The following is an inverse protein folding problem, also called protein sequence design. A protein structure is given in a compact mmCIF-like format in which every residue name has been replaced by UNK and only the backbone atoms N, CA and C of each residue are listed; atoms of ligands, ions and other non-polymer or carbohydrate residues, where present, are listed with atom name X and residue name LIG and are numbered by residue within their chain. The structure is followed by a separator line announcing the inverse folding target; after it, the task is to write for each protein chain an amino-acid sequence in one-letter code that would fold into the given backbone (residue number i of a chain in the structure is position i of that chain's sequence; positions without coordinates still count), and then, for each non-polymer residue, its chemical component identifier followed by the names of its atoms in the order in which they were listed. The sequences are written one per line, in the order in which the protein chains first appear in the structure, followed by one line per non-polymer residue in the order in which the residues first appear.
data_IF_602609224497
#
_entry.id   IF_602609224497
#
_cell.length_a   1.000
_cell.length_b   1.000
_cell.length_c   1.000
_cell.angle_alpha   90.00
_cell.angle_beta   90.00
_cell.angle_gamma   90.00
#
_symmetry.space_group_name_H-M   'P 1'
#
loop_
_entity.id
_entity.type
_entity.pdbx_description
1 polymer ?
#
# COMPACT_ATOMS: atom_id res chain seq x y z
N UNK A 1 3.48 -13.16 -22.64
CA UNK A 1 2.85 -13.96 -21.66
C UNK A 1 3.67 -13.54 -20.36
N UNK A 2 3.05 -12.39 -19.95
CA UNK A 2 3.11 -12.04 -18.48
C UNK A 2 3.02 -13.43 -17.65
N UNK A 3 3.43 -13.87 -17.04
CA UNK A 3 3.39 -14.48 -16.12
C UNK A 3 3.03 -13.81 -14.88
N UNK A 4 1.92 -13.57 -14.58
CA UNK A 4 1.91 -13.00 -12.59
C UNK A 4 2.80 -13.75 -12.03
N UNK A 5 3.77 -13.62 -10.66
CA UNK A 5 3.82 -14.70 -10.25
C UNK A 5 2.37 -14.70 -8.95
N UNK A 6 3.08 -16.53 -10.04
CA UNK A 6 1.45 -16.98 -9.04
C UNK A 6 1.90 -17.32 -7.33
N UNK A 7 0.68 -16.21 -6.65
CA UNK A 7 0.44 -16.64 -5.66
C UNK A 7 -0.41 -18.04 -5.27
N UNK A 8 -0.07 -18.99 -4.94
CA UNK A 8 -1.19 -20.09 -5.32
C UNK A 8 -1.97 -20.14 -4.03
N UNK A 9 -2.03 -19.02 -3.63
CA UNK A 9 -3.19 -18.80 -2.17
C UNK A 9 -4.52 -18.17 -2.35
N UNK A 10 -4.31 -17.28 -3.51
CA UNK A 10 -5.01 -15.86 -3.80
C UNK A 10 -6.31 -16.80 -5.08
N UNK A 11 -7.34 -16.97 -4.67
CA UNK A 11 -8.13 -17.67 -5.80
C UNK A 11 -9.38 -15.92 -7.01
N UNK A 12 -9.42 -15.47 -6.08
CA UNK A 12 -9.63 -13.94 -6.35
C UNK A 12 -9.33 -12.75 -5.89
N UNK A 13 -9.30 -11.56 -6.98
CA UNK A 13 -8.40 -10.71 -6.73
C UNK A 13 -9.39 -9.36 -7.65
N UNK A 14 -10.53 -8.58 -6.42
CA UNK A 14 -10.58 -7.60 -7.87
C UNK A 14 -9.89 -5.76 -7.21
N UNK A 15 -9.03 -5.54 -7.85
CA UNK A 15 -8.60 -4.43 -7.87
C UNK A 15 -9.14 -3.26 -7.95
N UNK A 16 -10.02 -3.20 -8.34
CA UNK A 16 -11.12 -2.29 -9.16
C UNK A 16 -10.40 -1.34 -9.50
N UNK A 17 -9.78 -1.25 -10.52
CA UNK A 17 -9.07 0.03 -11.50
C UNK A 17 -10.09 0.07 -12.63
N UNK A 18 -10.80 0.51 -12.41
CA UNK A 18 -11.84 0.75 -13.64
C UNK A 18 -12.95 -0.05 -14.34
N UNK A 19 -12.34 -1.32 -13.53
CA UNK A 19 -13.31 -2.39 -13.79
C UNK A 19 -13.83 -3.23 -12.77
N UNK A 20 -14.84 -4.67 -13.43
CA UNK A 20 -14.81 -5.44 -12.12
C UNK A 20 -14.63 -6.79 -12.03
N UNK A 21 -13.70 -6.91 -12.98
CA UNK A 21 -12.82 -8.21 -13.05
C UNK A 21 -12.15 -8.40 -12.02
N UNK A 22 -11.87 -10.00 -12.24
CA UNK A 22 -10.86 -9.92 -10.87
C UNK A 22 -9.60 -10.29 -11.48
N UNK A 23 -8.65 -10.04 -11.26
CA UNK A 23 -7.16 -10.55 -12.02
C UNK A 23 -6.93 -11.66 -12.69
N UNK A 24 -7.74 -12.22 -12.45
CA UNK A 24 -7.49 -13.97 -13.25
C UNK A 24 -8.97 -14.12 -14.27
N UNK A 25 -9.54 -13.28 -14.15
CA UNK A 25 -11.30 -12.98 -15.29
C UNK A 25 -12.03 -14.20 -14.54
N UNK A 26 -12.06 -15.23 -13.59
CA UNK A 26 -12.60 -16.10 -13.28
C UNK A 26 -13.73 -16.04 -12.43
N UNK A 27 -13.75 -14.83 -11.63
CA UNK A 27 -14.88 -14.21 -10.01
C UNK A 27 -14.77 -12.78 -10.75
N UNK A 28 -15.32 -12.27 -12.15
CA UNK A 28 -15.68 -11.34 -12.64
C UNK A 28 -17.03 -10.94 -12.32
N UNK A 29 -17.11 -9.65 -12.15
CA UNK A 29 -19.14 -9.39 -11.63
C UNK A 29 -19.68 -8.84 -12.22
N UNK A 30 -20.47 -8.42 -12.27
CA UNK A 30 -22.01 -7.66 -12.45
C UNK A 30 -22.33 -6.35 -12.12
N UNK A 31 -22.06 -5.18 -12.11
CA UNK A 31 -22.88 -3.79 -10.90
C UNK A 31 -24.36 -4.28 -11.07
N UNK A 32 -25.28 -3.74 -10.19
CA UNK A 32 -26.23 -4.10 -9.38
C UNK A 32 -27.25 -3.22 -9.13
N UNK A 33 -28.37 -2.86 -9.57
CA UNK A 33 -29.05 -2.99 -11.06
C UNK A 33 -28.13 -2.86 -12.28
N UNK A 34 -28.13 -3.65 -13.43
CA UNK A 34 -27.40 -3.55 -14.36
C UNK A 34 -28.00 -2.48 -15.34
N UNK A 35 -28.92 -1.56 -15.02
CA UNK A 35 -28.94 -0.28 -15.28
C UNK A 35 -28.17 0.91 -15.30
N UNK A 36 -27.18 0.82 -14.39
CA UNK A 36 -26.31 2.01 -13.91
C UNK A 36 -24.97 1.57 -14.08
N UNK A 37 -24.02 2.40 -13.79
CA UNK A 37 -22.01 1.68 -14.31
C UNK A 37 -22.07 2.24 -13.44
N UNK A 38 -20.93 1.40 -12.58
CA UNK A 38 -19.89 1.47 -11.26
C UNK A 38 -19.22 2.71 -11.63
N UNK A 39 -19.05 3.53 -10.43
CA UNK A 39 -18.47 4.35 -10.20
C UNK A 39 -16.86 4.29 -9.42
N UNK A 40 -15.56 4.62 -10.29
CA UNK A 40 -14.59 4.72 -9.79
C UNK A 40 -13.83 5.74 -9.71
N UNK A 41 -13.21 5.98 -8.60
CA UNK A 41 -12.38 7.19 -7.26
C UNK A 41 -11.50 6.97 -7.49
N UNK A 42 -10.06 7.87 -6.51
CA UNK A 42 -9.33 7.36 -6.18
C UNK A 42 -9.01 6.77 -5.26
N UNK A 43 -8.40 5.60 -5.19
CA UNK A 43 -8.61 4.60 -4.63
C UNK A 43 -7.39 4.40 -3.54
N UNK A 44 -7.57 3.65 -2.54
CA UNK A 44 -5.69 3.46 -1.68
C UNK A 44 -4.94 3.58 -2.13
N UNK A 45 -4.89 2.45 -3.47
CA UNK A 45 -4.23 1.54 -4.65
C UNK A 45 -4.60 2.59 -6.19
N UNK A 46 -4.19 3.03 -6.76
CA UNK A 46 -5.28 3.81 -8.11
C UNK A 46 -6.16 4.08 -8.03
N UNK A 47 -7.25 3.56 -8.37
CA UNK A 47 -8.49 3.44 -7.88
C UNK A 47 -9.32 2.50 -7.71
N UNK A 48 -10.23 2.94 -6.61
CA UNK A 48 -11.44 2.45 -5.75
C UNK A 48 -12.85 1.95 -6.76
N UNK A 49 -13.68 1.24 -6.45
CA UNK A 49 -15.03 0.96 -6.43
C UNK A 49 -16.12 2.00 -5.35
N UNK A 50 -16.49 2.69 -6.08
CA UNK A 50 -17.60 3.43 -5.08
C UNK A 50 -18.82 3.13 -5.02
N UNK A 51 -19.53 3.11 -3.58
CA UNK A 51 -20.98 2.43 -3.24
C UNK A 51 -21.36 3.42 -3.00
N UNK A 52 -22.65 3.34 -3.19
CA UNK A 52 -24.19 4.88 -2.97
C UNK A 52 -24.60 4.16 -1.84
N UNK A 53 -25.03 3.55 -1.83
CA UNK A 53 -25.84 2.84 -0.28
C UNK A 53 -26.95 1.64 -0.88
N UNK A 54 -27.15 1.89 -2.18
CA UNK A 54 -28.35 1.53 -3.28
C UNK A 54 -27.98 -0.08 -4.38
N UNK A 55 -26.30 0.27 -4.73
CA UNK A 55 -25.70 -0.44 -5.01
C UNK A 55 -24.79 -1.62 -4.84
N UNK A 56 -24.30 -2.54 -5.79
CA UNK A 56 -23.56 -3.24 -5.35
C UNK A 56 -22.65 -4.24 -6.71
N UNK A 57 -21.80 -5.35 -6.37
CA UNK A 57 -20.99 -6.02 -7.44
C UNK A 57 -21.80 -7.61 -6.97
N UNK A 58 -22.48 -7.88 -8.22
CA UNK A 58 -22.90 -9.59 -8.16
C UNK A 58 -21.73 -10.35 -8.58
N UNK A 59 -21.41 -11.35 -8.19
CA UNK A 59 -19.96 -11.94 -8.98
C UNK A 59 -20.48 -12.86 -9.76
N UNK A 60 -20.43 -12.92 -10.84
CA UNK A 60 -21.03 -13.90 -12.08
C UNK A 60 -20.81 -15.08 -11.36
N UNK A 61 -20.08 -15.50 -10.85
CA UNK A 61 -20.41 -17.52 -10.17
C UNK A 61 -21.04 -17.61 -9.18
N UNK A 62 -21.58 -18.79 -8.56
CA UNK A 62 -22.69 -18.77 -7.53
C UNK A 62 -22.11 -18.80 -6.59
N UNK A 63 -20.79 -19.00 -6.58
CA UNK A 63 -20.17 -19.69 -5.45
C UNK A 63 -18.66 -19.54 -5.50
N UNK A 64 -17.89 -19.45 -4.56
CA UNK A 64 -16.66 -19.64 -4.14
C UNK A 64 -16.93 -20.16 -2.93
N UNK A 65 -15.70 -21.63 -3.20
CA UNK A 65 -15.72 -23.13 -2.47
C UNK A 65 -14.68 -22.65 -1.36
N UNK A 66 -15.45 -22.25 -0.50
CA UNK A 66 -14.66 -21.79 1.21
C UNK A 66 -15.17 -22.36 2.28
N UNK A 67 -15.84 -23.68 1.60
CA UNK A 67 -16.61 -24.90 3.02
C UNK A 67 -15.63 -25.40 3.65
N UNK A 68 -15.53 -26.06 4.62
CA UNK A 68 -14.91 -26.79 5.30
C UNK A 68 -13.67 -26.47 5.14
N UNK A 69 -12.89 -25.79 5.13
CA UNK A 69 -11.64 -25.05 4.62
C UNK A 69 -11.11 -23.93 5.56
N UNK A 70 -10.09 -23.45 5.29
CA UNK A 70 -9.11 -22.39 5.79
C UNK A 70 -9.38 -21.06 4.75
N UNK A 71 -9.38 -19.62 5.18
CA UNK A 71 -9.25 -18.85 3.89
C UNK A 71 -9.07 -17.65 4.76
N UNK A 72 -8.74 -16.61 3.84
CA UNK A 72 -8.61 -14.92 4.21
C UNK A 72 -9.47 -14.01 2.92
N UNK A 73 -10.31 -13.42 3.66
CA UNK A 73 -11.11 -12.44 2.53
C UNK A 73 -10.35 -11.25 2.95
N UNK A 74 -9.57 -9.83 2.49
CA UNK A 74 -9.16 -8.64 2.86
C UNK A 74 -9.21 -7.81 1.85
N UNK A 75 -8.91 -6.28 2.10
CA UNK A 75 -9.26 -5.41 1.06
C UNK A 75 -9.33 -4.06 1.97
N UNK A 76 -9.03 -3.00 1.60
CA UNK A 76 -9.21 -1.63 1.74
C UNK A 76 -10.28 -1.21 1.82
N UNK A 77 -11.55 -0.45 3.10
CA UNK A 77 -12.63 0.46 2.81
C UNK A 77 -12.08 1.85 3.17
N UNK A 78 -13.25 2.67 2.39
CA UNK A 78 -13.35 4.09 3.18
C UNK A 78 -15.41 4.31 3.60
N UNK A 79 -15.48 4.57 4.21
CA UNK A 79 -16.96 4.79 4.78
C UNK A 79 -16.97 6.38 4.70
N UNK A 80 -18.46 6.32 3.60
CA UNK A 80 -18.66 7.79 3.01
C UNK A 80 -19.62 8.35 3.97
N UNK A 81 -20.39 7.15 4.45
CA UNK A 81 -21.97 8.07 5.18
C UNK A 81 -22.24 6.76 6.52
N UNK A 82 -23.45 7.64 7.64
CA UNK A 82 -23.35 6.83 8.37
C UNK A 82 -24.64 5.73 7.91
N UNK A 83 -24.40 4.80 8.59
CA UNK A 83 -25.70 3.18 8.49
C UNK A 83 -25.83 2.60 9.59
N UNK A 84 -26.70 1.81 9.89
CA UNK A 84 -26.84 1.22 10.64
C UNK A 84 -25.31 -0.17 9.95
N UNK A 85 -25.71 -0.67 9.24
CA UNK A 85 -24.86 -1.75 8.77
C UNK A 85 -24.46 -1.26 7.38
N UNK A 86 -23.03 -1.73 7.11
CA UNK A 86 -22.61 -1.82 5.43
C UNK A 86 -21.88 -2.83 5.37
N UNK A 87 -22.81 -3.78 4.30
CA UNK A 87 -22.25 -4.92 3.98
C UNK A 87 -21.15 -4.78 2.82
N UNK A 88 -20.05 -5.56 2.96
CA UNK A 88 -18.68 -5.69 2.67
C UNK A 88 -18.93 -6.54 1.16
N UNK A 89 -18.86 -7.97 1.78
CA UNK A 89 -18.76 -9.20 1.52
C UNK A 89 -20.08 -10.06 1.99
N UNK A 90 -20.95 -10.68 0.64
CA UNK A 90 -21.35 -11.85 1.55
C UNK A 90 -21.58 -13.11 0.33
N UNK A 91 -21.65 -14.07 1.16
CA UNK A 91 -21.75 -15.39 0.23
C UNK A 91 -22.80 -16.38 1.39
N UNK A 92 -24.27 -16.48 0.62
CA UNK A 92 -24.85 -16.99 1.71
C UNK A 92 -26.01 -18.05 1.15
N UNK A 93 -25.84 -19.38 1.41
CA UNK A 93 -26.87 -20.56 0.99
C UNK A 93 -28.03 -20.25 1.60
N UNK A 94 -28.06 -19.89 3.23
CA UNK A 94 -29.49 -19.95 3.95
C UNK A 94 -29.25 -18.59 5.09
N UNK A 95 -29.73 -17.88 5.00
CA UNK A 95 -29.67 -17.02 6.22
C UNK A 95 -30.80 -17.43 7.62
N UNK A 96 -31.33 -18.73 7.59
CA UNK A 96 -32.15 -19.08 8.60
C UNK A 96 -31.61 -20.24 9.00
N UNK A 97 -30.00 -20.92 8.66
CA UNK A 97 -29.61 -21.84 8.97
C UNK A 97 -28.06 -21.89 9.79
N UNK A 98 -27.68 -22.12 10.69
CA UNK A 98 -26.06 -21.62 11.27
C UNK A 98 -25.34 -22.48 10.40
N UNK A 99 -24.21 -21.72 10.40
CA UNK A 99 -22.83 -21.66 9.72
C UNK A 99 -22.83 -21.65 7.92
N UNK A 100 -24.18 -21.10 7.51
CA UNK A 100 -24.67 -21.30 6.16
C UNK A 100 -24.28 -19.75 5.44
N UNK A 101 -24.52 -18.82 6.04
CA UNK A 101 -24.47 -17.49 5.59
C UNK A 101 -23.13 -16.45 5.73
N UNK A 102 -22.21 -16.91 5.13
CA UNK A 102 -21.08 -15.58 5.43
C UNK A 102 -21.81 -14.14 5.37
N UNK A 103 -21.27 -13.38 6.16
CA UNK A 103 -21.45 -11.83 6.14
C UNK A 103 -20.55 -11.30 6.43
N UNK A 104 -19.86 -10.17 5.39
CA UNK A 104 -18.99 -9.41 6.39
C UNK A 104 -18.97 -8.16 6.05
N UNK A 105 -19.14 -7.59 7.56
CA UNK A 105 -19.74 -6.37 7.16
C UNK A 105 -19.57 -5.29 8.27
N UNK A 106 -19.63 -4.01 8.39
CA UNK A 106 -19.42 -3.23 9.34
C UNK A 106 -20.78 -2.48 9.74
N UNK A 107 -20.81 -3.27 11.40
CA UNK A 107 -22.15 -2.53 11.85
C UNK A 107 -22.21 -2.25 12.74
N UNK A 108 -23.13 -1.27 13.48
CA UNK A 108 -22.63 -0.04 14.54
C UNK A 108 -21.38 0.27 14.53
N UNK A 109 -20.58 0.49 13.66
CA UNK A 109 -19.45 0.99 13.75
C UNK A 109 -18.31 -0.24 14.13
N UNK A 110 -18.80 -1.23 14.40
CA UNK A 110 -17.63 -2.53 14.33
C UNK A 110 -17.69 -3.33 13.27
N UNK A 111 -16.34 -4.13 13.31
CA UNK A 111 -16.26 -4.92 12.11
C UNK A 111 -17.43 -6.54 12.28
N UNK A 112 -17.66 -7.07 11.52
CA UNK A 112 -18.58 -8.06 11.75
C UNK A 112 -18.01 -9.28 10.88
N UNK A 113 -17.70 -10.72 10.82
CA UNK A 113 -17.53 -11.67 10.42
C UNK A 113 -18.79 -12.68 11.06
N UNK A 114 -19.55 -12.91 10.18
CA UNK A 114 -21.07 -13.99 10.45
C UNK A 114 -20.76 -15.24 9.25
N UNK A 115 -20.99 -16.33 9.96
CA UNK A 115 -21.60 -17.45 9.97
C UNK A 115 -23.30 -17.81 9.52
N UNK A 116 -24.27 -17.17 9.91
CA UNK A 116 -25.16 -17.12 11.10
C UNK A 116 -25.00 -17.52 11.92
N UNK A 117 -25.38 -17.08 13.46
CA UNK A 117 -25.56 -17.77 14.58
C UNK A 117 -23.96 -18.63 14.80
N UNK A 118 -23.10 -17.76 14.30
CA UNK A 118 -21.72 -17.68 14.91
C UNK A 118 -20.66 -17.37 14.45
N UNK A 119 -20.88 -15.65 15.21
CA UNK A 119 -20.21 -14.23 14.44
C UNK A 119 -19.17 -14.15 15.40
N UNK A 120 -18.59 -13.11 14.49
CA UNK A 120 -17.52 -12.42 15.48
C UNK A 120 -17.57 -11.05 15.31
N UNK A 121 -16.99 -10.46 16.22
CA UNK A 121 -17.25 -8.84 16.13
C UNK A 121 -15.78 -8.32 16.79
N UNK A 122 -15.44 -7.24 16.04
CA UNK A 122 -14.07 -6.23 16.31
C UNK A 122 -14.25 -5.22 17.18
N UNK A 123 -13.45 -5.04 17.86
CA UNK A 123 -13.82 -4.07 19.05
C UNK A 123 -13.57 -2.61 18.74
N UNK A 124 -12.65 -2.13 17.29
CA UNK A 124 -12.21 -1.66 16.71
C UNK A 124 -13.05 -0.66 16.37
N UNK A 125 -13.63 0.71 16.48
CA UNK A 125 -14.44 1.81 16.55
C UNK A 125 -14.63 2.49 14.92
N UNK A 126 -14.92 2.27 14.16
CA UNK A 126 -14.71 2.92 13.08
C UNK A 126 -15.41 4.14 12.69
N UNK A 127 -14.59 5.55 12.05
CA UNK A 127 -15.03 6.44 11.79
C UNK A 127 -15.80 6.63 10.64
N UNK A 128 -17.41 7.01 10.55
CA UNK A 128 -18.05 7.20 10.02
C UNK A 128 -18.63 9.14 9.76
N UNK A 129 -18.12 10.22 8.59
CA UNK A 129 -17.11 9.29 7.67
C UNK A 129 -15.37 8.98 7.81
N UNK A 130 -15.02 8.55 7.45
CA UNK A 130 -14.04 8.08 7.56
C UNK A 130 -13.00 9.55 6.75
N UNK A 131 -11.59 9.23 7.58
CA UNK A 131 -10.58 10.23 6.83
C UNK A 131 -9.74 9.72 6.19
N UNK A 132 -9.38 8.18 6.27
CA UNK A 132 -8.79 7.52 5.83
C UNK A 132 -9.32 5.96 5.38
N UNK A 133 -8.08 4.94 4.62
CA UNK A 133 -8.31 4.10 4.29
C UNK A 133 -8.60 3.56 5.35
N UNK A 134 -8.95 1.90 5.78
CA UNK A 134 -8.92 0.93 7.09
C UNK A 134 -8.76 -0.03 5.70
N UNK A 135 -7.50 -0.77 5.93
CA UNK A 135 -7.33 -2.39 5.97
C UNK A 135 -7.80 -3.02 6.80
N UNK A 136 -9.06 -4.11 6.24
CA UNK A 136 -9.33 -4.95 6.95
C UNK A 136 -9.11 -6.45 6.56
N UNK A 137 -9.14 -7.44 7.23
CA UNK A 137 -9.17 -8.64 7.03
C UNK A 137 -9.82 -9.89 7.72
N UNK A 138 -10.42 -10.69 7.14
CA UNK A 138 -11.38 -11.23 7.98
C UNK A 138 -10.87 -13.20 7.52
N UNK A 139 -10.21 -13.86 8.75
CA UNK A 139 -9.63 -14.73 8.57
C UNK A 139 -10.31 -15.87 9.56
N UNK A 140 -10.96 -17.05 8.58
CA UNK A 140 -11.08 -18.56 9.20
C UNK A 140 -9.77 -19.49 9.00
N UNK A 141 -9.14 -19.95 9.89
CA UNK A 141 -8.85 -21.36 10.26
C UNK A 141 -9.60 -22.35 10.80
N UNK A 142 -9.95 -23.09 9.94
CA UNK A 142 -10.51 -24.50 9.98
C UNK A 142 -9.99 -25.87 10.72
N UNK A 143 -8.56 -25.42 10.87
CA UNK A 143 -8.19 -26.40 11.58
C UNK A 143 -8.33 -26.55 13.32
N UNK A 144 -8.01 -24.75 13.46
CA UNK A 144 -8.16 -24.19 14.54
C UNK A 144 -9.73 -23.91 14.91
N UNK A 145 -10.19 -24.08 13.99
CA UNK A 145 -11.77 -23.56 14.38
C UNK A 145 -12.17 -21.92 14.48
N UNK A 146 -11.28 -21.30 14.35
CA UNK A 146 -11.42 -20.21 14.91
C UNK A 146 -11.31 -19.05 13.41
N UNK A 147 -12.47 -18.14 13.49
CA UNK A 147 -12.27 -17.01 13.09
C UNK A 147 -12.00 -15.41 13.79
N UNK A 148 -11.14 -14.93 13.00
CA UNK A 148 -10.36 -13.53 13.44
C UNK A 148 -10.54 -12.70 12.20
N UNK A 149 -10.71 -11.20 13.06
CA UNK A 149 -11.06 -10.03 12.16
C UNK A 149 -9.61 -9.25 12.78
N UNK A 150 -9.25 -8.48 11.94
CA UNK A 150 -7.75 -7.38 11.77
C UNK A 150 -7.87 -6.41 11.08
N UNK A 151 -7.45 -5.10 11.67
CA UNK A 151 -8.17 -4.59 11.64
C UNK A 151 -6.54 -3.58 11.44
N UNK A 152 -6.46 -2.68 10.18
CA UNK A 152 -4.79 -1.83 10.18
C UNK A 152 -4.15 -2.95 10.55
N UNK A 153 -3.86 -4.33 10.05
CA UNK A 153 -3.35 -5.32 10.18
C UNK A 153 -3.22 -6.17 11.45
N UNK A 154 -3.71 -5.14 12.47
CA UNK A 154 -3.86 -5.70 13.57
C UNK A 154 -5.08 -6.56 14.38
N UNK A 155 -4.67 -7.95 14.86
CA UNK A 155 -6.06 -7.99 15.87
C UNK A 155 -6.51 -8.19 16.28
N UNK A 156 -8.15 -7.71 15.76
CA UNK A 156 -8.90 -6.76 16.71
C UNK A 156 -10.43 -7.35 17.27
N UNK A 157 -10.31 -8.91 16.59
CA UNK A 157 -11.37 -9.71 17.04
C UNK A 157 -11.51 -10.89 16.59
N UNK A 158 -11.56 -12.12 17.57
CA UNK A 158 -11.16 -13.35 17.41
C UNK A 158 -12.84 -14.26 18.42
N UNK A 159 -12.67 -15.20 17.93
CA UNK A 159 -13.35 -16.23 18.93
C UNK A 159 -12.62 -17.25 20.13
N UNK A 160 -11.23 -16.19 20.02
CA UNK A 160 -9.99 -16.87 21.12
C UNK A 160 -11.03 -16.23 22.42
N UNK A 161 -10.97 -17.18 23.41
CA UNK A 161 -11.71 -17.18 24.78
C UNK A 161 -13.01 -17.21 25.41
N UNK A 162 -13.84 -17.24 24.32
CA UNK A 162 -15.42 -17.79 24.34
C UNK A 162 -15.55 -19.27 24.41
N UNK A 163 -16.43 -19.35 25.33
CA UNK A 163 -16.50 -20.95 25.58
C UNK A 163 -16.78 -22.14 24.70
N UNK A 164 -17.44 -21.38 23.38
CA UNK A 164 -17.34 -22.37 22.07
C UNK A 164 -16.42 -21.50 20.92
N UNK A 165 -15.61 -22.67 20.55
CA UNK A 165 -15.51 -22.59 19.04
C UNK A 165 -16.22 -22.08 18.21
N UNK A 166 -15.79 -21.51 16.69
CA UNK A 166 -16.85 -21.33 15.39
C UNK A 166 -16.81 -22.35 14.92
N UNK A 167 -17.67 -23.31 14.67
CA UNK A 167 -18.73 -23.90 13.42
C UNK A 167 -17.49 -24.05 12.14
N UNK A 168 -17.90 -24.51 10.89
CA UNK A 168 -16.77 -24.67 10.39
C UNK A 168 -18.37 -23.47 8.97
N UNK A 169 -17.88 -22.92 8.18
CA UNK A 169 -18.59 -22.37 7.09
C UNK A 169 -18.84 -23.98 6.42
N UNK A 170 -20.09 -24.10 6.48
CA UNK A 170 -21.36 -24.93 5.77
C UNK A 170 -22.03 -24.57 4.19
N UNK A 171 -21.92 -23.51 3.92
CA UNK A 171 -22.22 -23.03 2.81
C UNK A 171 -21.69 -23.52 1.45
N UNK A 172 -22.86 -24.22 1.20
CA UNK A 172 -22.06 -25.16 -0.44
C UNK A 172 -22.57 -24.44 -1.92
N UNK A 173 -23.49 -23.49 -1.58
CA UNK A 173 -23.88 -22.65 -2.89
C UNK A 173 -24.72 -21.22 -2.23
N UNK A 174 -24.87 -19.96 -3.20
CA UNK A 174 -25.60 -18.79 -2.98
C UNK A 174 -24.37 -17.66 -3.69
N UNK A 175 -25.21 -16.96 -4.27
CA UNK A 175 -24.23 -15.56 -4.39
C UNK A 175 -23.43 -15.23 -3.57
N UNK A 176 -21.99 -14.55 -4.34
CA UNK A 176 -21.32 -13.78 -3.95
C UNK A 176 -21.39 -12.79 -4.13
N UNK A 177 -21.67 -11.30 -3.22
CA UNK A 177 -21.76 -10.09 -3.09
C UNK A 177 -21.01 -9.64 -2.78
N UNK A 178 -20.34 -8.14 -3.12
CA UNK A 178 -19.71 -7.50 -3.03
C UNK A 178 -20.67 -5.95 -2.46
N UNK A 179 -20.01 -4.65 -1.30
CA UNK A 179 -20.80 -3.77 -1.35
C UNK A 179 -21.70 -4.06 -0.60
N UNK A 180 -22.78 -5.49 -0.18
CA UNK A 180 -23.77 -5.68 0.21
C UNK A 180 -23.97 -7.23 0.92
N UNK A 181 -24.38 -6.95 2.22
CA UNK A 181 -24.89 -7.83 3.21
C UNK A 181 -26.33 -8.97 2.03
N UNK A 182 -26.49 -10.32 2.44
CA UNK A 182 -27.25 -11.68 2.15
C UNK A 182 -28.72 -10.64 2.58
N UNK A 183 -28.59 -9.90 3.43
CA UNK A 183 -30.19 -9.22 3.99
C UNK A 183 -30.53 -8.25 3.78
N UNK A 184 -29.75 -7.49 2.98
CA UNK A 184 -29.95 -6.08 2.01
C UNK A 184 -29.24 -4.92 2.95
N UNK A 185 -28.45 -4.87 3.35
CA UNK A 185 -27.31 -3.74 4.15
C UNK A 185 -26.32 -4.28 3.06
N UNK A 186 -26.70 -2.29 2.58
CA UNK A 186 -25.42 -2.44 0.94
C UNK A 186 -24.46 -1.53 1.72
N UNK A 187 -22.93 -1.05 0.98
CA UNK A 187 -22.00 -0.29 1.33
C UNK A 187 -23.03 1.28 0.69
N UNK A 188 -22.46 2.17 2.15
CA UNK A 188 -22.21 3.38 1.86
C UNK A 188 -20.68 4.10 1.82
N UNK A 189 -19.64 4.10 0.68
CA UNK A 189 -18.65 3.99 1.13
C UNK A 189 -17.82 3.27 -0.43
N UNK A 190 -16.34 3.09 -0.22
CA UNK A 190 -15.51 2.68 -1.15
C UNK A 190 -14.85 1.30 -0.92
N UNK A 191 -14.82 0.03 -1.82
CA UNK A 191 -13.87 -0.68 -2.15
C UNK A 191 -12.54 -0.79 -2.51
N UNK A 192 -11.60 -0.93 -1.94
CA UNK A 192 -10.25 -1.40 -3.07
C UNK A 192 -9.48 -2.46 -2.99
N UNK A 193 -8.59 -3.41 -3.96
CA UNK A 193 -7.80 -4.61 -3.73
C UNK A 193 -8.86 -5.54 -2.47
N UNK A 194 -9.83 -5.89 -3.11
CA UNK A 194 -10.24 -7.16 -2.45
C UNK A 194 -9.74 -8.27 -2.76
N UNK A 195 -9.86 -9.38 -1.83
CA UNK A 195 -8.62 -10.01 -2.07
C UNK A 195 -9.58 -11.55 -1.06
N UNK A 196 -9.69 -12.82 -2.08
CA UNK A 196 -10.38 -14.17 -0.95
C UNK A 196 -8.70 -15.02 -1.92
N UNK A 197 -8.43 -15.84 -0.19
CA UNK A 197 -8.05 -16.49 -1.05
C UNK A 197 -8.10 -17.87 0.46
N UNK A 198 -7.61 -19.15 -0.31
CA UNK A 198 -7.82 -20.20 0.30
C UNK A 198 -6.99 -20.79 2.03
N UNK A 199 -6.67 -20.05 2.06
CA UNK A 199 -5.36 -19.70 3.31
C UNK A 199 -5.69 -19.13 4.54
N UNK A 200 -5.78 -19.51 5.74
CA UNK A 200 -5.39 -19.06 6.90
C UNK A 200 -4.08 -17.72 6.88
N UNK A 201 -4.23 -16.47 6.50
CA UNK A 201 -3.36 -15.63 6.75
C UNK A 201 -2.64 -15.16 8.07
N UNK A 202 -1.44 -15.82 8.24
CA UNK A 202 -0.92 -15.01 9.86
C UNK A 202 -1.36 -13.94 9.99
N UNK A 203 -1.16 -13.60 11.51
CA UNK A 203 -1.09 -12.42 11.96
C UNK A 203 0.34 -11.81 10.81
N UNK A 204 1.39 -11.88 10.76
CA UNK A 204 2.02 -11.29 9.99
C UNK A 204 2.29 -11.38 8.99
N UNK A 205 1.78 -11.64 7.76
CA UNK A 205 1.55 -12.11 6.59
C UNK A 205 0.02 -10.97 6.11
N UNK A 206 -1.09 -10.73 7.76
CA UNK A 206 -2.26 -9.66 7.71
C UNK A 206 -1.33 -8.25 7.93
N UNK A 207 -0.35 -7.93 9.03
CA UNK A 207 -0.07 -7.23 9.14
C UNK A 207 1.34 -6.22 7.81
N UNK A 208 1.62 -7.51 7.22
CA UNK A 208 2.20 -6.93 6.03
C UNK A 208 1.75 -6.27 4.96
N UNK A 209 0.50 -7.34 4.53
CA UNK A 209 -0.53 -6.93 4.03
C UNK A 209 -1.42 -5.45 3.69
N UNK A 210 -1.52 -4.69 5.15
CA UNK A 210 -2.04 -3.78 5.42
C UNK A 210 -0.82 -2.35 5.49
N UNK A 211 0.60 -2.80 5.87
CA UNK A 211 1.38 -1.69 5.98
C UNK A 211 2.67 -1.93 4.85
N UNK A 212 2.67 -3.05 4.40
CA UNK A 212 3.80 -2.63 3.10
C UNK A 212 3.28 -2.39 1.83
N UNK A 213 3.45 -0.71 1.22
CA UNK A 213 3.19 -0.15 0.12
C UNK A 213 3.53 -1.32 -1.51
N UNK A 214 4.83 -1.31 -1.33
CA UNK A 214 5.29 -2.24 -1.87
C UNK A 214 6.76 -2.64 -1.77
N UNK A 215 6.95 -3.44 -2.44
CA UNK A 215 8.40 -4.30 -2.39
C UNK A 215 8.96 -4.79 -3.43
N UNK A 216 10.33 -4.31 -4.13
CA UNK A 216 11.24 -4.41 -5.50
C UNK A 216 12.97 -5.24 -4.91
N UNK A 217 12.47 -6.18 -4.56
CA UNK A 217 14.28 -7.23 -5.03
C UNK A 217 14.78 -7.12 -5.88
N UNK A 218 13.99 -6.72 -6.99
CA UNK A 218 14.93 -6.84 -8.28
C UNK A 218 16.28 -7.60 -8.88
N UNK A 219 15.27 -9.05 -8.02
CA UNK A 219 16.12 -10.13 -8.35
C UNK A 219 15.52 -10.77 -9.83
N UNK A 220 16.19 -11.45 -10.48
CA UNK A 220 16.66 -11.52 -12.00
C UNK A 220 14.85 -12.13 -12.48
N UNK A 221 14.51 -13.11 -11.64
CA UNK A 221 13.54 -13.88 -11.78
C UNK A 221 12.15 -13.42 -11.76
N UNK A 222 11.84 -12.19 -10.82
CA UNK A 222 10.91 -10.88 -10.38
C UNK A 222 11.18 -9.64 -11.08
N UNK A 223 11.72 -9.48 -11.68
CA UNK A 223 12.43 -8.20 -12.30
C UNK A 223 11.15 -6.92 -12.67
N UNK A 224 11.16 -6.32 -11.67
CA UNK A 224 10.30 -5.15 -11.76
C UNK A 224 8.96 -5.30 -11.08
N UNK A 225 9.05 -6.68 -10.46
CA UNK A 225 7.73 -7.16 -9.63
C UNK A 225 7.15 -6.34 -8.63
N UNK A 226 5.96 -5.79 -7.96
CA UNK A 226 5.62 -5.53 -6.55
C UNK A 226 5.28 -6.73 -6.27
N UNK A 227 6.39 -7.05 -4.81
CA UNK A 227 6.73 -8.53 -3.75
C UNK A 227 5.51 -8.26 -2.85
N UNK A 228 4.80 -7.13 -2.80
CA UNK A 228 3.86 -7.12 -1.92
C UNK A 228 2.24 -7.60 -2.35
N UNK A 229 1.17 -7.13 -1.95
CA UNK A 229 -0.04 -7.66 -1.56
C UNK A 229 -0.76 -6.43 -2.87
N UNK A 230 -0.02 -5.36 -3.56
CA UNK A 230 -0.92 -4.37 -3.54
C UNK A 230 -0.54 -4.38 -5.39
N UNK A 231 0.20 -5.06 -5.93
CA UNK A 231 1.01 -5.22 -7.07
C UNK A 231 1.08 -4.32 -7.84
N UNK A 232 1.79 -3.28 -7.31
CA UNK A 232 2.39 -2.12 -7.56
C UNK A 232 3.63 -2.14 -8.92
N UNK A 233 3.15 -3.19 -9.91
CA UNK A 233 4.42 -3.36 -10.47
C UNK A 233 5.42 -1.68 -11.30
N UNK A 234 6.44 -1.72 -11.11
CA UNK A 234 7.29 -0.92 -11.77
C UNK A 234 7.48 -1.01 -13.40
N UNK A 235 8.30 -0.55 -13.48
CA UNK A 235 9.04 -0.08 -14.80
C UNK A 235 10.34 0.17 -14.96
N UNK A 236 11.70 -0.50 -15.79
CA UNK A 236 12.96 -0.20 -15.66
C UNK A 236 13.59 0.24 -17.09
N UNK A 237 14.52 1.22 -16.99
CA UNK A 237 15.38 1.54 -18.70
C UNK A 237 16.45 1.75 -18.35
N UNK A 238 17.47 1.40 -19.25
CA UNK A 238 18.63 1.19 -18.93
C UNK A 238 18.95 0.46 -17.48
N UNK A 239 18.89 -0.18 -16.85
CA UNK A 239 19.49 -1.12 -16.08
C UNK A 239 20.16 -2.63 -16.67
N UNK A 240 20.72 -2.85 -15.52
CA UNK A 240 21.36 -3.98 -15.56
C UNK A 240 21.25 -4.89 -14.28
N UNK A 241 21.16 -6.46 -13.99
CA UNK A 241 20.68 -7.33 -12.98
C UNK A 241 22.38 -7.76 -12.81
N UNK A 242 22.91 -7.28 -11.73
CA UNK A 242 24.17 -7.86 -10.88
C UNK A 242 24.18 -8.28 -9.48
N UNK A 243 25.33 -8.74 -9.20
CA UNK A 243 24.91 -8.99 -7.84
C UNK A 243 24.48 -8.57 -6.51
N UNK A 244 23.59 -8.76 -6.28
CA UNK A 244 22.98 -7.43 -4.83
C UNK A 244 23.48 -7.69 -3.77
N UNK A 245 22.98 -7.17 -2.56
CA UNK A 245 23.12 -7.04 -1.15
C UNK A 245 22.52 -8.70 -0.91
N UNK A 246 21.36 -9.45 -1.52
CA UNK A 246 20.42 -10.21 -1.14
C UNK A 246 20.50 -10.48 -3.22
N UNK A 247 21.04 -12.06 -3.26
CA UNK A 247 20.63 -12.39 -4.97
C UNK A 247 21.12 -11.59 -5.81
N UNK A 248 20.39 -10.91 -6.59
CA UNK A 248 20.53 -9.74 -7.24
C UNK A 248 20.30 -8.68 -7.41
N UNK A 249 20.88 -7.33 -7.60
CA UNK A 249 20.66 -5.87 -7.53
C UNK A 249 20.04 -4.84 -8.94
N UNK A 250 19.76 -4.01 -8.93
CA UNK A 250 19.60 -3.29 -10.19
C UNK A 250 21.09 -2.46 -10.05
N UNK A 251 21.50 -2.29 -11.10
CA UNK A 251 23.07 -1.56 -11.15
C UNK A 251 22.52 -0.44 -12.33
N UNK A 252 22.41 0.69 -11.87
CA UNK A 252 22.15 1.97 -12.63
C UNK A 252 23.91 2.62 -13.15
N UNK A 253 23.38 2.92 -14.63
CA UNK A 253 25.05 3.45 -15.19
C UNK A 253 24.39 4.20 -16.27
N UNK A 254 24.79 5.41 -15.82
CA UNK A 254 24.97 6.74 -16.99
C UNK A 254 23.67 7.12 -16.81
N UNK A 255 23.57 7.79 -17.54
CA UNK A 255 22.56 9.09 -17.76
C UNK A 255 20.68 8.68 -17.63
N UNK A 256 20.51 7.66 -18.28
CA UNK A 256 19.22 7.07 -18.93
C UNK A 256 18.92 5.71 -18.25
N UNK A 257 19.53 5.28 -16.70
CA UNK A 257 19.40 4.51 -15.64
C UNK A 257 18.09 4.92 -14.81
N UNK A 258 17.15 3.96 -14.92
CA UNK A 258 16.35 4.38 -14.24
C UNK A 258 15.16 3.08 -13.72
N UNK A 259 14.68 2.76 -12.55
CA UNK A 259 13.48 2.46 -12.03
C UNK A 259 12.54 3.48 -11.60
N UNK A 260 11.28 3.26 -12.22
CA UNK A 260 10.33 3.59 -12.07
C UNK A 260 8.62 3.16 -11.26
N UNK A 261 7.84 3.75 -9.89
CA UNK A 261 7.20 2.53 -9.76
C UNK A 261 5.94 3.58 -9.12
N UNK A 262 4.27 3.78 -9.26
CA UNK A 262 3.61 4.50 -8.89
C UNK A 262 3.66 4.16 -6.90
N UNK A 263 4.31 3.44 -6.58
CA UNK A 263 4.63 2.71 -4.50
C UNK A 263 4.08 4.27 -3.90
N UNK A 264 4.41 5.61 -4.81
CA UNK A 264 4.46 6.67 -3.75
C UNK A 264 3.09 7.71 -3.97
N UNK A 265 2.42 6.60 -4.81
CA UNK A 265 1.09 7.50 -4.98
C UNK A 265 0.31 7.04 -3.85
N UNK A 266 0.48 6.16 -2.90
CA UNK A 266 -1.07 5.95 -1.95
C UNK A 266 -0.58 7.18 -0.91
N UNK A 267 0.33 7.84 -1.24
CA UNK A 267 0.24 9.08 0.25
C UNK A 267 -0.14 10.07 0.10
N UNK A 268 -1.85 10.42 1.25
CA UNK A 268 -1.59 11.31 1.55
C UNK A 268 -1.10 12.46 2.15
N UNK A 269 -1.22 14.00 1.55
CA UNK A 269 -0.86 15.16 2.97
C UNK A 269 -1.20 14.57 4.19
N UNK A 270 0.15 14.43 5.10
CA UNK A 270 -0.04 14.11 6.56
C UNK A 270 -0.04 12.64 7.00
N UNK A 271 0.28 11.30 5.91
CA UNK A 271 0.37 10.22 6.34
C UNK A 271 1.67 10.08 6.38
N UNK A 272 1.79 9.18 7.03
CA UNK A 272 3.07 8.65 7.73
C UNK A 272 3.51 7.58 6.67
N UNK A 273 4.83 7.49 6.56
CA UNK A 273 5.63 6.31 5.39
C UNK A 273 7.05 5.96 5.92
N UNK A 274 7.69 4.83 5.62
CA UNK A 274 8.91 4.80 5.61
C UNK A 274 9.22 4.43 3.74
N UNK A 275 10.54 4.59 4.05
CA UNK A 275 11.15 4.06 2.23
C UNK A 275 12.82 3.61 3.02
N UNK A 276 13.03 1.88 2.69
CA UNK A 276 13.98 0.99 3.29
C UNK A 276 14.89 0.58 2.33
N UNK A 277 15.92 1.18 1.62
CA UNK A 277 16.70 0.53 0.49
C UNK A 277 18.06 0.45 0.88
N UNK A 278 19.07 -1.12 0.02
CA UNK A 278 20.34 -1.35 0.24
C UNK A 278 20.62 -0.60 -0.97
N UNK A 279 21.97 0.62 -0.62
CA UNK A 279 22.66 0.87 -1.60
C UNK A 279 24.13 0.78 -1.62
N UNK A 280 25.03 0.52 -2.59
CA UNK A 280 26.18 0.65 -3.08
C UNK A 280 26.82 1.36 -3.82
N UNK A 281 26.85 3.19 -3.89
CA UNK A 281 27.15 4.02 -4.71
C UNK A 281 28.77 3.67 -5.26
N UNK A 282 28.88 4.06 -6.43
CA UNK A 282 30.03 4.03 -7.41
C UNK A 282 30.59 5.27 -7.57
N UNK A 283 29.67 6.59 -6.81
CA UNK A 283 29.83 8.34 -6.74
C UNK A 283 29.02 8.61 -5.78
N UNK A 284 29.10 9.54 -5.21
CA UNK A 284 28.62 10.18 -3.66
C UNK A 284 28.84 11.63 -3.90
N UNK A 285 29.20 12.40 -5.00
CA UNK A 285 29.50 13.56 -4.88
C UNK A 285 28.32 14.29 -5.91
N UNK A 286 27.34 13.70 -6.19
CA UNK A 286 26.79 13.65 -7.21
C UNK A 286 25.49 12.73 -6.96
N UNK A 287 24.16 13.22 -7.39
CA UNK A 287 23.48 12.19 -7.86
C UNK A 287 21.90 11.81 -6.55
N UNK A 288 20.92 11.98 -7.48
CA UNK A 288 19.53 11.69 -6.61
C UNK A 288 19.46 10.14 -6.36
N UNK A 289 19.24 9.79 -5.54
CA UNK A 289 18.48 8.36 -5.50
C UNK A 289 17.41 8.13 -5.73
N UNK A 290 16.44 9.14 -5.08
CA UNK A 290 15.36 8.75 -5.40
C UNK A 290 14.21 10.34 -5.41
N UNK A 291 13.85 10.50 -6.61
CA UNK A 291 13.01 11.95 -7.03
C UNK A 291 11.54 11.53 -7.04
N UNK A 292 10.92 12.20 -6.56
CA UNK A 292 9.13 12.18 -6.62
C UNK A 292 8.89 13.40 -7.81
N UNK A 293 7.60 12.59 -8.62
CA UNK A 293 6.82 13.89 -9.62
C UNK A 293 6.04 13.22 -10.37
N UNK A 294 5.19 13.88 -10.47
CA UNK A 294 3.71 13.87 -11.38
C UNK A 294 3.37 13.41 -12.80
N UNK A 295 4.81 13.35 -13.38
CA UNK A 295 4.84 13.05 -14.76
C UNK A 295 5.98 11.95 -15.04
N UNK A 296 5.47 11.06 -15.64
CA UNK A 296 6.51 9.69 -16.32
C UNK A 296 7.73 10.10 -16.44
N UNK A 297 8.51 9.61 -16.25
CA UNK A 297 10.32 9.25 -16.04
C UNK A 297 10.82 10.17 -15.29
N UNK A 298 9.55 10.86 -14.54
CA UNK A 298 11.14 12.18 -13.21
C UNK A 298 10.40 13.55 -13.62
N UNK A 299 9.55 13.63 -14.65
CA UNK A 299 9.64 14.79 -15.28
C UNK A 299 8.01 15.30 -15.03
N UNK A 300 7.40 16.82 -15.14
CA UNK A 300 6.15 17.07 -14.51
C UNK A 300 6.44 18.53 -13.60
N UNK A 301 5.29 19.33 -14.05
CA UNK A 301 5.18 20.96 -13.06
C UNK A 301 5.23 20.62 -11.28
N UNK A 302 5.30 19.23 -11.56
CA UNK A 302 6.07 18.87 -9.62
C UNK A 302 6.55 17.82 -9.39
N UNK A 303 8.11 18.42 -8.91
CA UNK A 303 8.54 17.17 -8.69
C UNK A 303 9.61 18.00 -7.54
N UNK A 304 10.48 17.03 -6.27
CA UNK A 304 11.43 17.11 -5.54
C UNK A 304 11.98 16.15 -5.51
N UNK A 305 13.42 15.89 -4.89
CA UNK A 305 14.46 15.27 -4.45
C UNK A 305 14.27 14.75 -3.57
N UNK A 306 13.68 13.13 -2.70
CA UNK A 306 13.62 12.78 -1.95
C UNK A 306 14.93 12.76 -0.85
N UNK A 307 15.21 11.90 -1.88
CA UNK A 307 16.92 11.16 -1.09
C UNK A 307 17.98 11.21 -2.11
N UNK A 308 19.20 11.41 -1.84
CA UNK A 308 20.53 11.90 -2.37
C UNK A 308 21.32 11.73 -1.98
N UNK A 309 22.58 12.47 -2.28
CA UNK A 309 23.97 12.74 -1.62
C UNK A 309 24.27 14.72 -2.14
N UNK A 310 24.55 15.61 -1.44
CA UNK A 310 25.20 16.59 -1.06
C UNK A 310 26.59 16.38 -2.50
N UNK A 311 27.13 17.82 -2.52
CA UNK A 311 28.11 17.68 -3.08
C UNK A 311 29.36 17.80 -2.43
N UNK A 312 29.47 17.28 -0.64
CA UNK A 312 30.71 17.32 -0.31
C UNK A 312 30.33 15.41 0.16
N UNK A 313 29.28 14.77 -0.43
CA UNK A 313 28.95 13.01 -0.08
C UNK A 313 28.10 12.81 0.92
N UNK A 314 27.63 13.82 1.62
CA UNK A 314 26.60 13.63 2.70
C UNK A 314 25.02 12.92 2.11
N UNK A 315 24.80 12.50 2.68
CA UNK A 315 23.93 11.58 3.02
C UNK A 315 22.63 12.57 2.86
N UNK A 316 21.91 13.18 1.98
CA UNK A 316 20.60 13.94 2.23
C UNK A 316 19.04 13.42 2.08
N UNK A 317 18.13 13.72 2.97
CA UNK A 317 16.35 13.10 2.79
C UNK A 317 16.12 14.44 2.71
N UNK A 318 14.79 15.01 1.87
CA UNK A 318 14.04 15.96 1.51
C UNK A 318 12.42 15.57 2.08
N UNK A 319 11.48 16.41 2.80
CA UNK A 319 10.42 16.13 2.61
C UNK A 319 9.84 17.55 1.87
N UNK A 320 8.74 17.26 1.35
CA UNK A 320 7.97 18.50 0.69
C UNK A 320 6.79 18.99 1.99
N UNK A 321 6.91 19.73 1.84
CA UNK A 321 6.02 21.00 3.20
C UNK A 321 5.31 22.58 2.42
N UNK A 322 3.96 22.36 2.18
CA UNK A 322 2.78 23.58 1.46
C UNK A 322 3.03 24.14 2.98
N UNK A 323 3.26 25.54 2.77
CA UNK A 323 2.85 26.63 3.82
C UNK A 323 2.47 27.54 3.23
N UNK A 324 1.45 28.21 3.61
CA UNK A 324 0.87 29.39 3.43
C UNK A 324 1.88 30.33 3.42
N UNK A 325 1.78 31.52 3.19
CA UNK A 325 3.06 32.50 2.72
C UNK A 325 1.85 34.10 2.75
N UNK A 326 0.71 34.03 2.53
CA UNK A 326 -0.12 35.24 2.80
C UNK A 326 -1.56 34.68 2.85
N UNK A 327 -2.31 35.45 3.27
CA UNK A 327 -3.86 35.51 3.87
C UNK A 327 -4.51 35.40 2.66
N UNK A 328 -4.66 33.90 2.13
CA UNK A 328 -6.18 33.44 1.40
C UNK A 328 -5.62 32.27 0.71
N UNK A 329 -4.70 32.64 -0.81
CA UNK A 329 -4.44 32.28 -2.25
C UNK A 329 -2.89 32.16 -2.33
N UNK A 330 -1.64 32.16 -1.29
CA UNK A 330 -0.72 32.16 -2.31
C UNK A 330 0.05 31.22 -1.21
N UNK A 331 0.42 29.96 -1.78
CA UNK A 331 1.13 28.67 -1.52
C UNK A 331 2.60 29.26 -1.74
N UNK A 332 3.69 29.04 -0.88
CA UNK A 332 4.82 29.15 -0.52
C UNK A 332 5.30 27.61 -0.59
N UNK A 333 6.44 27.53 -1.72
CA UNK A 333 7.14 25.94 -1.15
C UNK A 333 8.36 25.57 -0.25
N UNK A 334 8.25 24.69 0.28
CA UNK A 334 9.44 24.60 0.71
C UNK A 334 10.04 22.59 0.99
N UNK A 335 10.79 22.32 0.92
CA UNK A 335 11.30 21.36 1.26
C UNK A 335 11.56 21.24 3.19
N UNK A 336 11.94 20.30 4.00
CA UNK A 336 12.44 20.20 4.67
C UNK A 336 13.69 19.20 4.94
N UNK A 337 14.47 19.50 5.44
CA UNK A 337 15.41 18.68 4.84
C UNK A 337 16.57 18.11 6.08
N UNK A 338 17.14 16.76 6.25
CA UNK A 338 18.11 16.33 7.23
C UNK A 338 19.06 15.89 6.93
N UNK A 339 20.63 16.21 6.99
CA UNK A 339 21.83 15.66 6.57
C UNK A 339 22.29 14.43 7.55
N UNK A 340 22.73 13.02 6.98
CA UNK A 340 23.08 12.00 7.65
C UNK A 340 24.95 12.22 7.34
N UNK A 341 24.90 10.93 7.27
CA UNK A 341 26.77 10.66 7.09
C UNK A 341 27.62 11.24 5.56
N UNK A 342 28.84 11.38 5.81
CA UNK A 342 29.36 11.60 4.66
C UNK A 342 29.74 10.03 4.13
N UNK A 343 28.73 9.57 2.60
CA UNK A 343 29.11 7.94 2.69
C UNK A 343 30.05 7.53 1.86
N UNK A 344 30.11 6.05 1.80
CA UNK A 344 31.53 5.51 1.45
C UNK A 344 31.22 5.01 0.00
N UNK A 345 32.02 4.72 -0.92
CA UNK A 345 31.95 4.37 -2.59
C UNK A 345 31.89 2.98 -2.05
N UNK A 346 31.10 2.11 -3.20
CA UNK A 346 31.35 0.64 -3.44
C UNK A 346 31.36 -0.49 -1.91
N UNK A 347 30.82 0.36 -0.94
CA UNK A 347 30.09 -0.65 0.25
C UNK A 347 28.65 -0.24 0.80
N UNK A 348 28.28 -1.28 1.06
CA UNK A 348 26.21 -1.78 0.64
C UNK A 348 26.58 -0.61 1.91
N UNK A 349 25.61 0.11 2.39
CA UNK A 349 24.50 0.62 3.21
C UNK A 349 23.24 0.40 3.14
N UNK A 350 22.78 -0.06 4.33
CA UNK A 350 21.12 0.29 4.41
C UNK A 350 21.15 1.67 4.61
N UNK A 351 19.87 2.14 3.93
CA UNK A 351 19.12 3.46 3.90
C UNK A 351 17.83 3.70 4.28
N UNK A 352 17.50 4.11 5.84
CA UNK A 352 15.84 4.24 5.90
C UNK A 352 15.41 5.64 6.42
N UNK A 353 14.21 6.15 5.55
CA UNK A 353 13.49 7.06 5.60
C UNK A 353 12.21 6.76 6.78
N UNK A 354 12.16 7.64 7.55
CA UNK A 354 10.89 7.47 8.55
C UNK A 354 10.31 9.17 8.06
N UNK A 355 9.23 8.75 8.09
CA UNK A 355 8.36 10.12 8.99
C UNK A 355 6.79 9.57 9.00
N UNK A 356 6.32 10.35 10.83
CA UNK A 356 5.11 10.74 10.90
C UNK A 356 4.68 12.37 11.42
N UNK A 357 3.23 12.30 11.49
CA UNK A 357 3.27 13.55 12.18
C UNK A 357 3.15 14.01 13.46
N UNK A 358 3.80 12.80 14.25
CA UNK A 358 4.03 12.48 15.35
C UNK A 358 5.50 12.64 15.99
N UNK A 359 6.40 11.87 15.00
CA UNK A 359 7.55 11.43 15.06
C UNK A 359 8.57 12.83 14.53
N UNK A 360 8.17 13.06 13.86
CA UNK A 360 8.81 14.11 12.33
C UNK A 360 9.58 13.44 11.27
N UNK A 361 10.48 13.37 11.14
CA UNK A 361 11.32 12.40 9.64
C UNK A 361 12.59 12.62 10.40
N UNK A 362 13.08 11.05 10.26
CA UNK A 362 14.52 10.46 10.51
C UNK A 362 15.33 9.67 9.74
N UNK A 363 16.63 9.91 9.79
CA UNK A 363 17.11 9.32 8.53
C UNK A 363 17.92 8.29 9.50
N UNK A 364 18.25 6.63 9.06
CA UNK A 364 18.75 5.77 10.02
C UNK A 364 20.04 5.27 8.28
N UNK A 365 21.51 4.96 8.80
CA UNK A 365 22.17 4.23 8.16
C UNK A 365 22.39 3.31 9.04
N UNK A 366 22.40 2.04 8.54
CA UNK A 366 22.68 0.13 9.19
C UNK A 366 22.08 -0.11 10.51
N UNK A 367 21.21 0.61 10.32
CA UNK A 367 20.04 0.46 11.62
C UNK A 367 20.63 1.25 12.83
N UNK A 368 21.09 2.45 12.44
CA UNK A 368 21.85 3.46 13.04
C UNK A 368 21.30 4.75 12.68
N UNK A 369 20.57 5.50 14.16
CA UNK A 369 19.69 6.86 13.93
C UNK A 369 20.70 8.36 13.49
N UNK A 370 21.01 8.73 12.32
CA UNK A 370 22.05 9.72 11.74
C UNK A 370 21.70 11.16 12.04
N UNK A 371 19.94 11.32 11.41
CA UNK A 371 19.64 12.46 11.80
C UNK A 371 18.20 12.91 12.12
N UNK A 372 17.48 14.02 12.50
CA UNK A 372 16.27 14.07 12.70
C UNK A 372 16.09 15.34 12.64
N UNK A 373 15.13 15.69 12.42
CA UNK A 373 13.82 16.61 12.70
C UNK A 373 12.50 16.49 13.50
N UNK A 374 12.16 16.17 14.01
CA UNK A 374 11.13 16.25 15.35
C UNK A 374 10.00 17.25 15.65
N UNK A 375 10.14 18.26 14.79
CA UNK A 375 9.19 19.16 14.64
C UNK A 375 8.67 19.52 13.52
N UNK A 376 9.16 17.88 12.17
CA UNK A 376 8.36 18.28 11.17
C UNK A 376 6.92 17.32 11.18
N UNK A 377 5.82 18.33 11.26
CA UNK A 377 4.71 17.65 11.60
C UNK A 377 3.64 17.59 10.03
N UNK A 378 4.26 17.57 9.03
CA UNK A 378 3.72 18.15 7.78
C UNK A 378 4.29 17.66 6.39
N UNK A 379 3.88 16.42 6.28
CA UNK A 379 4.32 16.01 4.17
C UNK A 379 3.36 16.06 3.54
N UNK A 380 3.74 16.36 2.68
CA UNK A 380 2.76 16.17 1.46
C UNK A 380 3.38 15.81 0.50
N UNK A 381 2.90 14.44 -0.31
CA UNK A 381 3.31 13.36 -1.84
C UNK A 381 3.72 14.43 -2.67
N UNK A 382 2.55 16.04 -3.52
CA UNK A 382 2.75 16.54 -4.00
C UNK A 382 2.73 18.27 -4.44
N UNK A 383 3.53 18.93 -5.05
CA UNK A 383 3.39 20.43 -4.81
C UNK A 383 2.83 21.15 -5.34
N UNK A 384 1.63 20.30 -6.50
CA UNK A 384 0.59 21.07 -6.92
C UNK A 384 -0.70 20.25 -7.34
N UNK A 385 -1.86 20.30 -6.94
CA UNK A 385 -2.97 20.10 -7.00
C UNK A 385 -3.42 18.85 -6.49
N UNK A 386 -3.93 18.85 -6.06
CA UNK A 386 -4.33 17.32 -5.32
C UNK A 386 -5.14 16.35 -6.02
N UNK A 387 -4.87 16.04 -7.33
CA UNK A 387 -5.28 15.55 -8.71
C UNK A 387 -4.12 13.87 -9.38
N UNK A 388 -3.20 14.41 -9.29
CA UNK A 388 -1.88 13.76 -9.90
C UNK A 388 -1.02 12.85 -8.46
N UNK A 389 -0.94 12.09 -8.65
CA UNK A 389 -0.49 10.89 -7.39
C UNK A 389 0.82 11.04 -7.95
N UNK A 390 2.00 11.28 -7.33
CA UNK A 390 3.46 11.11 -7.64
C UNK A 390 4.04 9.50 -8.13
N UNK A 391 4.64 9.45 -9.13
CA UNK A 391 5.77 9.00 -9.17
C UNK A 391 6.92 8.85 -8.87
N UNK A 392 7.33 7.36 -8.16
CA UNK A 392 8.70 7.29 -7.42
C UNK A 392 9.69 6.65 -8.44
N UNK A 393 10.56 7.89 -8.96
CA UNK A 393 11.65 7.26 -9.51
C UNK A 393 13.08 6.73 -9.07
N UNK A 394 13.92 5.76 -8.76
CA UNK A 394 14.88 5.42 -8.51
C UNK A 394 16.18 5.47 -9.25
N UNK A 395 17.61 6.07 -9.60
CA UNK A 395 18.40 6.46 -10.45
C UNK A 395 18.37 7.96 -10.99
N UNK A 396 17.36 8.35 -10.90
CA UNK A 396 17.62 9.82 -11.68
C UNK A 396 18.02 9.90 -12.70
N UNK A 397 17.64 9.79 -13.99
CA UNK A 397 18.28 10.09 -15.34
C UNK A 397 18.38 11.29 -15.62
N UNK A 398 19.70 12.15 -16.41
CA UNK A 398 19.85 13.18 -16.78
C UNK A 398 18.87 14.49 -17.17
N UNK A 399 17.23 13.65 -18.15
CA UNK A 399 16.65 14.11 -18.45
C UNK A 399 15.75 14.78 -17.87
N UNK A 400 15.44 14.30 -16.08
CA UNK A 400 14.46 14.38 -15.58
C UNK A 400 14.63 14.52 -14.00
N UNK A 401 13.86 14.67 -13.01
CA UNK A 401 14.56 15.10 -11.72
C UNK A 401 14.46 16.85 -11.52
N UNK A 402 15.33 16.76 -10.35
CA UNK A 402 15.87 18.12 -10.06
C UNK A 402 16.57 19.43 -11.25
N UNK A 403 17.23 18.68 -12.33
CA UNK A 403 17.53 18.61 -13.80
C UNK A 403 16.31 19.49 -14.56
N UNK A 404 15.38 19.08 -14.17
CA UNK A 404 14.24 19.45 -15.14
C UNK A 404 13.93 21.21 -14.91
N UNK A 405 13.46 21.48 -15.52
CA UNK A 405 12.54 22.92 -15.57
C UNK A 405 11.83 22.87 -14.45
N UNK A 406 11.52 23.03 -13.10
CA UNK A 406 10.09 23.75 -12.22
C UNK A 406 10.07 22.54 -11.47
N UNK A 407 11.45 21.34 -11.09
CA UNK A 407 11.40 21.02 -9.66
C UNK A 407 11.54 22.14 -8.68
N UNK A 408 11.46 21.57 -7.44
CA UNK A 408 11.67 22.13 -6.62
C UNK A 408 13.52 21.90 -5.96
N UNK A 409 14.34 22.74 -5.39
CA UNK A 409 14.92 23.01 -4.94
C UNK A 409 15.29 22.81 -3.08
N UNK A 410 16.21 22.07 -2.79
CA UNK A 410 15.93 21.77 -1.64
C UNK A 410 17.29 22.79 -0.69
N UNK A 411 17.22 22.71 0.63
CA UNK A 411 18.49 23.66 1.02
C UNK A 411 18.47 22.68 2.58
N UNK A 412 19.48 21.99 2.84
CA UNK A 412 20.68 21.95 1.21
C UNK A 412 20.52 21.24 0.53
N UNK A 413 21.18 21.24 -0.79
CA UNK A 413 20.80 21.16 -1.79
C UNK A 413 21.20 20.15 -2.35
N UNK A 414 20.55 19.17 -2.52
CA UNK A 414 21.19 17.51 -3.18
C UNK A 414 22.07 18.10 -4.21
N UNK A 415 22.95 17.53 -4.84
CA UNK A 415 24.03 17.38 -5.56
C UNK A 415 23.37 17.19 -6.90
N UNK A 416 22.84 17.70 -7.71
CA UNK A 416 22.24 17.28 -9.18
C UNK A 416 22.83 16.84 -10.01
N UNK A 417 22.53 15.28 -10.38
CA UNK A 417 22.65 13.76 -10.79
C UNK A 417 22.53 12.75 -10.94
N UNK A 418 22.71 12.29 -11.51
CA UNK A 418 21.84 10.46 -11.89
C UNK A 418 22.80 9.79 -10.87
N UNK A 419 22.64 8.68 -10.64
CA UNK A 419 23.08 7.76 -9.50
C UNK A 419 23.44 6.81 -10.31
N UNK A 420 25.01 6.54 -9.50
CA UNK A 420 26.18 5.40 -10.21
C UNK A 420 26.17 4.60 -9.30
N UNK A 421 25.62 3.37 -8.90
CA UNK A 421 26.12 2.32 -8.14
C UNK A 421 24.78 1.35 -8.35
N UNK A 422 24.73 0.40 -7.38
CA UNK A 422 23.57 -0.70 -7.49
C UNK A 422 22.60 -0.45 -5.99
N UNK A 423 21.40 -0.34 -6.29
CA UNK A 423 20.19 -0.79 -5.30
C UNK A 423 20.01 -2.06 -5.29
N UNK A 424 19.17 -2.28 -3.91
CA UNK A 424 18.92 -3.55 -3.95
C UNK A 424 17.92 -3.36 -2.97
N UNK A 425 16.87 -4.71 -2.39
CA UNK A 425 16.23 -4.95 -1.64
C UNK A 425 14.73 -3.63 -1.42
N UNK A 426 14.39 -3.06 -2.38
CA UNK A 426 13.75 -1.49 -1.94
C UNK A 426 12.04 -2.10 -1.87
N UNK A 427 11.63 -0.82 -0.26
CA UNK A 427 10.88 -1.20 0.24
C UNK A 427 10.35 0.07 0.72
N UNK A 428 8.74 0.68 0.83
CA UNK A 428 8.04 1.64 0.78
C UNK A 428 6.85 0.94 1.74
N UNK A 429 6.62 1.61 2.62
CA UNK A 429 5.56 1.07 3.90
C UNK A 429 4.51 2.35 4.35
N UNK A 430 3.36 2.21 4.29
CA UNK A 430 2.40 3.28 4.85
C UNK A 430 2.22 3.58 6.01
N UNK A 431 3.51 3.66 6.71
CA UNK A 431 3.59 3.99 8.29
C UNK A 431 5.11 4.44 8.51
N UNK A 432 5.13 4.56 9.84
CA UNK A 432 6.77 4.76 10.67
C UNK A 432 6.46 3.22 11.24
N UNK A 433 8.07 2.99 11.00
CA UNK A 433 8.66 1.90 11.22
C UNK A 433 9.26 2.16 12.26
N UNK A 434 9.25 1.26 13.61
CA UNK A 434 10.03 1.36 14.80
C UNK A 434 11.28 0.88 14.61
N UNK A 435 12.42 1.32 15.61
CA UNK A 435 13.74 0.90 15.45
C UNK A 435 13.83 -0.26 15.66
N UNK A 436 13.08 -1.23 15.93
CA UNK A 436 13.49 -3.19 16.42
C UNK A 436 12.89 -3.32 14.77
N UNK A 437 12.38 -2.73 14.10
CA UNK A 437 11.49 -3.32 12.22
C UNK A 437 12.85 -2.77 11.53
N UNK A 438 13.49 -1.90 11.87
CA UNK A 438 14.55 -1.21 11.34
C UNK A 438 15.56 -2.06 11.28
N UNK A 439 15.93 -2.45 12.31
CA UNK A 439 17.02 -3.51 12.91
C UNK A 439 16.77 -4.69 12.26
N UNK A 440 15.75 -5.22 12.63
CA UNK A 440 15.18 -6.51 11.49
C UNK A 440 15.45 -6.15 9.94
N UNK A 441 14.98 -5.28 9.48
CA UNK A 441 15.13 -5.29 7.36
C UNK A 441 17.05 -5.18 7.83
N UNK A 442 17.79 -4.23 8.24
CA UNK A 442 19.31 -4.01 8.00
C UNK A 442 19.92 -5.71 8.10
N UNK A 443 19.45 -6.83 8.96
CA UNK A 443 20.04 -7.95 9.61
C UNK A 443 19.36 -8.78 8.09
N UNK A 444 18.51 -9.10 7.26
CA UNK A 444 17.93 -9.88 6.06
C UNK A 444 18.82 -10.05 5.48
#
# INVERSE_FOLDING_TARGET
MSGTPYRPSTIAFWPFNDNLYDSNNVYSGTYTPTTASASYIVGNIDKSISFDGSHYVNVDTHFLNLSYRSWTIEGWIWLTAATTEHGIFSQCQSSTTTDKCLTLSVKNKHLYSSFYNDDVIGAAFLAEPSTKWYHIAFVYDYSLMKQSIYFNGVLDGTTWGSATLSGPYKGTTGSVMIGRTSSGSYLYGDIDHLQVTTVAKTTCQILNDAILTAYYSFDADVLNLDLSNNYINGISNSVSSVSGRTNEGYLFQGTLSYFQSMAFTAYRSGESFNISLWVKPYSVLDGTLIPLSTGIVGTGTGCFDLLGFSTTGELIANLYKPYSCCSGTCYCQATTSIGGPVMNTSIWTHIVLTYSSSNGMALYTNGILRAVDDAFTSFASNTYTSASRPYMTVGNPSTTGSLSTGCLTASPTLSQGHYQGIIDELRVYSRELTISEICSLFNL
#
